data_IF_767799378273
#
_entry.id   IF_767799378273
#
_cell.length_a   1.000
_cell.length_b   1.000
_cell.length_c   1.000
_cell.angle_alpha   90.00
_cell.angle_beta   90.00
_cell.angle_gamma   90.00
#
_symmetry.space_group_name_H-M   'P 1'
#
loop_
_entity.id
_entity.type
_entity.pdbx_description
1 polymer ?
#
# COMPACT_ATOMS: atom_id res chain seq x y z
N UNK A 1 -11.95 10.99 2.65
CA UNK A 1 -11.30 11.77 1.76
C UNK A 1 -10.49 10.49 0.07
N UNK A 2 -10.21 10.61 -0.68
CA UNK A 2 -9.72 9.33 -1.40
C UNK A 2 -8.37 9.70 -0.91
N UNK A 3 -7.45 8.67 -0.49
CA UNK A 3 -5.48 9.00 -0.42
C UNK A 3 -5.39 8.98 -1.92
N UNK A 4 -4.34 9.71 -2.25
CA UNK A 4 -3.52 8.83 -3.79
C UNK A 4 -2.25 8.68 -3.33
N UNK A 5 -1.53 7.95 -4.47
CA UNK A 5 -0.42 7.30 -4.08
C UNK A 5 0.96 8.29 -3.67
N UNK A 6 0.44 10.06 -4.44
CA UNK A 6 1.98 10.50 -4.67
C UNK A 6 1.45 11.18 -3.01
N UNK A 7 0.79 10.56 -2.17
CA UNK A 7 0.40 12.08 -1.05
C UNK A 7 1.06 10.69 0.38
N UNK A 8 1.34 9.32 -0.28
CA UNK A 8 1.93 8.71 1.22
C UNK A 8 3.34 9.05 1.03
N UNK A 9 3.95 8.91 2.36
CA UNK A 9 5.47 8.70 2.39
C UNK A 9 5.81 7.50 1.60
N UNK A 10 7.07 7.52 1.30
CA UNK A 10 8.02 6.07 1.04
C UNK A 10 8.02 5.06 1.90
N UNK A 11 8.10 5.18 2.98
CA UNK A 11 7.64 3.91 4.16
C UNK A 11 6.45 3.90 3.70
N UNK A 12 5.46 4.79 3.66
CA UNK A 12 3.60 3.99 3.60
C UNK A 12 3.49 3.03 2.45
N UNK A 13 4.47 3.64 1.19
CA UNK A 13 4.69 3.08 -0.45
C UNK A 13 4.90 2.32 0.00
N UNK A 14 6.26 1.35 0.62
CA UNK A 14 6.82 0.34 0.96
C UNK A 14 5.88 -0.47 1.54
N UNK A 15 5.49 -0.22 2.81
CA UNK A 15 4.37 -1.25 3.29
C UNK A 15 3.57 -1.46 2.82
N UNK A 16 2.78 -1.54 1.98
CA UNK A 16 1.63 -1.33 0.77
C UNK A 16 2.01 -2.22 -0.01
N UNK A 17 3.16 -1.78 -0.41
CA UNK A 17 3.81 -2.91 -1.34
C UNK A 17 4.09 -4.61 -1.35
N UNK A 18 4.75 -4.25 0.15
CA UNK A 18 5.43 -5.93 0.66
C UNK A 18 3.52 -6.18 1.42
N UNK A 19 2.62 -5.71 2.25
CA UNK A 19 1.47 -6.20 2.46
C UNK A 19 0.99 -6.89 1.44
N UNK A 20 0.84 -6.04 0.01
CA UNK A 20 0.23 -6.35 -1.33
C UNK A 20 0.57 -8.03 -1.79
N UNK A 21 2.02 -8.28 -0.99
CA UNK A 21 2.89 -9.43 -1.62
C UNK A 21 2.48 -10.76 -0.51
N UNK A 22 2.09 -10.56 0.69
CA UNK A 22 1.40 -11.43 1.86
C UNK A 22 2.11 -10.49 3.12
N UNK A 23 1.49 -11.45 4.15
CA UNK A 23 1.79 -11.57 5.38
C UNK A 23 3.46 -9.97 5.65
N UNK A 24 3.20 -9.35 6.61
CA UNK A 24 4.84 -8.19 7.18
C UNK A 24 4.83 -8.34 8.85
N UNK A 25 5.53 -9.58 9.22
CA UNK A 25 5.43 -9.28 10.86
C UNK A 25 6.26 -8.28 11.11
N UNK A 26 7.55 -7.66 10.59
CA UNK A 26 8.50 -6.84 11.05
C UNK A 26 7.75 -5.37 10.90
N UNK A 27 6.46 -5.20 10.52
CA UNK A 27 5.67 -3.67 9.57
C UNK A 27 6.02 -3.02 11.19
N UNK A 28 6.31 -1.84 10.91
CA UNK A 28 6.57 -1.09 12.81
C UNK A 28 5.12 -0.85 13.01
N UNK A 29 4.78 -1.05 14.42
CA UNK A 29 3.51 -0.54 15.05
C UNK A 29 2.59 1.06 14.35
N UNK A 30 3.58 1.93 14.60
CA UNK A 30 3.37 2.96 14.65
C UNK A 30 2.91 3.41 12.80
N UNK A 31 3.52 2.57 12.12
CA UNK A 31 3.26 2.82 10.47
C UNK A 31 2.10 1.95 10.19
N UNK A 32 2.01 0.79 10.80
CA UNK A 32 0.74 0.14 10.75
C UNK A 32 -0.65 0.86 11.09
N UNK A 33 -0.49 1.68 12.35
CA UNK A 33 -1.78 2.62 12.90
C UNK A 33 -1.98 3.49 11.90
N UNK A 34 -0.50 4.29 11.39
CA UNK A 34 -0.77 5.02 10.17
C UNK A 34 -1.75 4.69 8.73
N UNK A 35 -1.54 3.61 8.48
CA UNK A 35 -2.00 3.32 7.52
C UNK A 35 -3.82 2.21 7.42
N UNK A 36 -3.84 2.08 8.89
CA UNK A 36 -5.30 1.81 9.63
C UNK A 36 -6.15 3.04 9.22
N UNK A 37 -5.43 4.13 9.71
CA UNK A 37 -6.13 5.48 9.93
C UNK A 37 -6.56 6.32 8.25
N UNK A 38 -5.26 5.60 7.04
CA UNK A 38 -5.60 6.16 6.25
C UNK A 38 -6.58 5.34 5.37
N UNK A 39 -6.97 4.44 5.77
CA UNK A 39 -8.31 3.09 5.53
C UNK A 39 -7.46 1.77 4.26
N UNK A 40 -6.48 1.84 4.85
CA UNK A 40 -5.57 1.57 3.46
C UNK A 40 -5.35 -0.64 3.64
N UNK A 41 -5.25 -0.45 4.93
CA UNK A 41 -5.37 -1.83 5.89
C UNK A 41 -5.79 -1.88 6.78
N UNK A 42 -6.45 -3.02 7.76
CA UNK A 42 -7.22 -3.74 8.34
C UNK A 42 -6.11 -4.28 9.76
N UNK A 43 -6.58 -4.01 10.76
CA UNK A 43 -6.13 -5.29 12.08
C UNK A 43 -6.53 -6.42 11.80
N UNK A 44 -6.49 -7.46 11.55
CA UNK A 44 -6.84 -8.95 11.73
C UNK A 44 -6.09 -9.96 12.99
N UNK A 45 -6.77 -11.26 13.30
CA UNK A 45 -6.51 -11.99 13.93
C UNK A 45 -5.10 -12.48 13.56
N UNK A 46 -4.55 -12.42 12.72
CA UNK A 46 -3.31 -13.11 12.21
C UNK A 46 -2.12 -11.69 11.63
N UNK A 47 -2.72 -10.10 11.84
CA UNK A 47 -1.74 -9.49 11.96
C UNK A 47 -2.63 -8.18 10.89
N UNK A 48 -2.07 -6.95 11.02
CA UNK A 48 -2.17 -6.46 9.72
C UNK A 48 -2.20 -6.25 8.57
N UNK A 49 -3.34 -6.65 7.53
CA UNK A 49 -3.37 -6.94 6.50
C UNK A 49 -3.85 -5.67 5.26
N UNK A 50 -3.62 -5.71 4.30
CA UNK A 50 -4.07 -4.77 2.97
C UNK A 50 -5.63 -5.43 2.70
N UNK A 51 -6.51 -4.11 2.60
CA UNK A 51 -7.48 -4.13 2.54
C UNK A 51 -7.99 -4.22 1.19
N UNK A 52 -8.81 -4.27 0.19
CA UNK A 52 -9.31 -3.59 -1.28
C UNK A 52 -8.72 -2.10 -1.48
N UNK A 53 -9.08 -0.92 -0.93
CA UNK A 53 -8.75 0.27 -1.29
C UNK A 53 -7.23 -0.14 -1.49
N UNK A 54 -6.59 -0.22 -0.34
CA UNK A 54 -5.12 -0.65 -0.39
C UNK A 54 -4.40 -1.32 -1.63
N UNK A 55 -4.69 -2.30 -1.72
CA UNK A 55 -5.00 -3.00 -3.07
C UNK A 55 -5.02 -2.43 -4.16
N UNK A 56 -6.01 -1.81 -4.76
CA UNK A 56 -6.45 -1.20 -5.92
C UNK A 56 -5.80 0.01 -5.68
N UNK A 57 -5.39 0.86 -5.10
CA UNK A 57 -4.21 1.81 -4.62
C UNK A 57 -2.73 1.82 -5.53
N UNK A 58 -2.00 0.68 -4.39
CA UNK A 58 -1.10 -0.41 -5.01
C UNK A 58 -0.78 -0.80 -6.74
N UNK A 59 -1.97 -1.60 -7.31
CA UNK A 59 -2.04 -1.74 -8.73
C UNK A 59 -2.56 -0.49 -9.28
N UNK A 60 -3.12 0.26 -9.11
CA UNK A 60 -2.93 1.52 -10.13
C UNK A 60 -1.86 2.07 -10.54
N UNK A 61 -0.87 2.02 -9.12
CA UNK A 61 0.83 2.69 -9.23
C UNK A 61 1.30 1.62 -10.32
N UNK A 62 1.39 0.47 -9.97
CA UNK A 62 2.05 -0.29 -10.93
C UNK A 62 1.57 -0.49 -12.37
N UNK A 63 0.54 -0.26 -12.47
CA UNK A 63 -0.21 -0.18 -14.23
C UNK A 63 0.27 1.27 -14.66
N UNK A 64 0.48 2.08 -13.67
CA UNK A 64 0.87 3.60 -14.44
C UNK A 64 2.49 3.47 -14.66
N UNK A 65 3.17 2.59 -13.56
CA UNK A 65 4.57 2.96 -13.90
C UNK A 65 4.79 1.86 -15.17
N UNK A 66 4.19 0.66 -15.30
CA UNK A 66 4.26 0.14 -16.66
C UNK A 66 4.21 0.87 -17.85
N UNK A 67 2.68 1.64 -17.73
CA UNK A 67 2.45 2.14 -19.19
C UNK A 67 3.21 3.14 -19.25
N UNK A 68 3.73 4.00 -18.02
CA UNK A 68 5.04 4.77 -18.81
C UNK A 68 6.23 4.35 -19.06
N UNK A 69 6.91 3.01 -18.98
CA UNK A 69 7.60 2.19 -19.22
C UNK A 69 7.63 1.94 -20.59
N UNK A 70 6.26 1.70 -21.15
CA UNK A 70 6.15 1.66 -23.01
C UNK A 70 6.06 2.32 -23.82
N UNK A 71 5.50 3.83 -23.05
CA UNK A 71 5.90 5.05 -24.29
C UNK A 71 7.52 5.57 -24.25
N UNK A 72 8.18 5.11 -23.97
CA UNK A 72 9.90 5.30 -23.83
C UNK A 72 10.21 4.06 -24.83
N UNK A 73 9.26 3.56 -25.99
CA UNK A 73 10.41 2.27 -26.46
C UNK A 73 10.24 2.63 -27.66
#
# INVERSE_FOLDING_TARGET
MTTRWNDLSKDEQTALKRLNRGPYPELEAALGQRLIELGLVEDRPRGIGINRVGRELVIGMLLAARDGQSSDS
#
